data_IF_682939133247
#
_entry.id   IF_682939133247
#
_cell.length_a   1.000
_cell.length_b   1.000
_cell.length_c   1.000
_cell.angle_alpha   90.00
_cell.angle_beta   90.00
_cell.angle_gamma   90.00
#
_symmetry.space_group_name_H-M   'P 1'
#
loop_
_entity.id
_entity.type
_entity.pdbx_description
1 polymer ?
#
# COMPACT_ATOMS: atom_id res chain seq x y z
N UNK A 1 -5.24 80.84 72.20
CA UNK A 1 -4.60 80.22 71.26
C UNK A 1 -4.63 78.44 71.25
N UNK A 2 -5.10 77.21 70.55
CA UNK A 2 -5.27 76.17 71.29
C UNK A 2 -4.56 75.18 70.17
N UNK A 3 -3.65 74.49 70.61
CA UNK A 3 -2.89 73.59 69.02
C UNK A 3 -3.55 72.25 69.02
N UNK A 4 -4.05 72.60 67.85
CA UNK A 4 -4.53 71.14 67.22
C UNK A 4 -3.61 70.60 66.90
N UNK A 5 -4.06 69.39 67.39
CA UNK A 5 -3.10 68.12 67.54
C UNK A 5 -3.59 66.84 65.91
N UNK A 6 -2.61 67.30 65.79
CA UNK A 6 -2.61 66.12 64.37
C UNK A 6 -2.93 65.05 64.58
N UNK A 7 -3.43 64.38 64.08
CA UNK A 7 -3.97 62.65 64.10
C UNK A 7 -2.50 62.23 63.52
N UNK A 8 -1.85 61.05 64.60
CA UNK A 8 -0.76 60.34 64.20
C UNK A 8 -1.03 59.28 63.46
N UNK A 9 -0.24 59.00 61.94
CA UNK A 9 -0.86 58.11 61.04
C UNK A 9 0.07 56.83 61.45
N UNK A 10 -0.91 55.80 61.83
CA UNK A 10 0.16 54.58 62.25
C UNK A 10 1.39 53.96 61.18
N UNK A 11 1.98 53.70 62.16
CA UNK A 11 3.20 52.87 61.17
C UNK A 11 2.82 51.97 59.98
N UNK A 12 2.88 51.56 58.48
CA UNK A 12 2.70 50.94 58.01
C UNK A 12 3.74 49.22 58.35
N UNK A 13 3.13 48.43 58.55
CA UNK A 13 3.78 46.90 59.26
C UNK A 13 4.76 46.75 57.52
N UNK A 14 5.63 47.08 57.79
CA UNK A 14 6.83 45.98 56.92
C UNK A 14 6.53 44.70 56.75
N UNK A 15 6.09 43.95 55.40
CA UNK A 15 5.96 42.64 55.57
C UNK A 15 7.44 42.32 55.31
N UNK A 16 7.91 41.26 56.14
CA UNK A 16 9.19 40.56 56.58
C UNK A 16 9.61 40.37 55.28
N UNK A 17 10.64 40.04 55.26
CA UNK A 17 11.65 39.75 54.14
C UNK A 17 11.10 38.13 53.17
N UNK A 18 11.00 37.37 54.12
CA UNK A 18 10.43 35.55 54.07
C UNK A 18 9.10 35.94 53.55
N UNK A 19 7.89 36.13 54.18
CA UNK A 19 6.80 37.05 53.33
C UNK A 19 6.09 37.30 52.27
N UNK A 20 7.61 38.14 51.88
CA UNK A 20 7.80 38.83 50.45
C UNK A 20 8.10 37.92 49.39
N UNK A 21 9.28 36.92 49.86
CA UNK A 21 9.82 35.93 49.04
C UNK A 21 8.49 34.71 48.64
N UNK A 22 7.77 34.64 49.82
CA UNK A 22 6.96 33.46 49.63
C UNK A 22 5.81 34.09 49.00
N UNK A 23 5.46 35.48 48.45
CA UNK A 23 4.29 35.77 48.22
C UNK A 23 4.85 35.72 46.12
N UNK A 24 5.98 35.92 45.99
CA UNK A 24 6.69 35.90 44.38
C UNK A 24 6.45 34.38 43.91
N UNK A 25 7.00 33.54 44.99
CA UNK A 25 7.06 32.09 44.68
C UNK A 25 5.55 31.71 44.50
N UNK A 26 4.67 32.41 45.36
CA UNK A 26 2.94 32.05 44.95
C UNK A 26 2.70 32.28 43.53
N UNK A 27 3.22 34.05 43.47
CA UNK A 27 2.70 34.13 41.94
C UNK A 27 3.23 33.59 41.13
N UNK A 28 4.74 33.56 41.00
CA UNK A 28 5.13 32.27 39.81
C UNK A 28 5.19 31.35 39.24
N UNK A 29 4.08 30.51 40.83
CA UNK A 29 3.51 29.04 40.23
C UNK A 29 1.74 29.30 40.10
N UNK A 30 1.51 30.64 40.44
CA UNK A 30 0.05 30.99 39.63
C UNK A 30 0.43 31.35 38.34
N UNK A 31 1.46 32.07 37.86
CA UNK A 31 1.61 32.34 36.19
C UNK A 31 2.11 31.31 35.71
N UNK A 32 2.69 30.32 36.54
CA UNK A 32 3.19 28.89 35.24
C UNK A 32 1.92 27.97 35.28
N UNK A 33 0.87 28.32 36.03
CA UNK A 33 -0.09 27.05 36.05
C UNK A 33 -1.21 28.01 35.08
N UNK A 34 -1.25 29.51 35.30
CA UNK A 34 -2.51 30.07 33.83
C UNK A 34 -1.67 29.96 32.78
N UNK A 35 -0.29 30.04 32.38
CA UNK A 35 0.68 29.66 31.11
C UNK A 35 0.10 28.45 30.49
N UNK A 36 0.60 27.22 31.90
CA UNK A 36 -0.31 25.86 31.42
C UNK A 36 -1.32 25.60 31.18
N UNK A 37 -2.24 26.29 31.82
CA UNK A 37 -3.61 26.04 31.61
C UNK A 37 -4.14 26.77 30.30
N UNK A 38 -3.48 27.51 29.60
CA UNK A 38 -3.76 28.45 28.14
C UNK A 38 -3.00 27.61 27.09
N UNK A 39 -1.47 27.22 27.67
CA UNK A 39 -0.94 26.26 26.34
C UNK A 39 -1.86 25.08 26.07
N UNK A 40 -2.34 24.46 27.47
CA UNK A 40 -2.94 23.08 27.46
C UNK A 40 -4.39 23.29 26.46
N UNK A 41 -5.05 24.77 26.60
CA UNK A 41 -6.25 25.21 26.06
C UNK A 41 -6.15 24.88 24.85
N UNK A 42 -5.18 25.88 24.02
CA UNK A 42 -4.47 26.00 22.69
C UNK A 42 -4.92 24.89 22.17
N UNK A 43 -3.61 24.04 22.40
CA UNK A 43 -3.21 22.32 22.44
C UNK A 43 -4.47 22.25 21.68
N UNK A 44 -5.65 22.15 22.95
CA UNK A 44 -6.36 20.75 22.74
C UNK A 44 -7.50 21.07 21.60
N UNK A 45 -7.55 22.67 21.39
CA UNK A 45 -8.67 23.02 20.43
C UNK A 45 -7.84 23.10 18.98
N UNK A 46 -6.63 22.43 18.64
CA UNK A 46 -6.06 22.00 17.95
C UNK A 46 -5.93 20.65 17.47
N UNK A 47 -6.95 19.74 18.07
CA UNK A 47 -7.23 18.04 18.17
C UNK A 47 -7.78 18.19 17.23
N UNK A 48 -7.87 17.09 16.26
CA UNK A 48 -8.54 16.93 15.01
C UNK A 48 -9.98 16.04 15.59
N UNK A 49 -10.84 16.04 14.87
CA UNK A 49 -12.13 15.09 15.01
C UNK A 49 -11.73 13.94 14.89
N UNK A 50 -11.92 13.15 15.70
CA UNK A 50 -12.01 11.26 15.36
C UNK A 50 -12.80 11.09 14.33
N UNK A 51 -12.69 11.04 13.06
CA UNK A 51 -13.25 10.48 11.72
C UNK A 51 -13.05 9.25 12.36
N UNK A 52 -14.19 8.62 12.25
CA UNK A 52 -15.03 6.82 11.74
C UNK A 52 -14.14 6.24 10.43
N UNK A 53 -14.53 7.41 9.23
CA UNK A 53 -13.91 6.76 8.02
C UNK A 53 -12.66 6.71 8.07
N UNK A 54 -11.38 6.97 8.70
CA UNK A 54 -10.45 6.77 9.07
C UNK A 54 -9.85 5.51 9.27
N UNK A 55 -10.97 4.71 10.06
CA UNK A 55 -10.78 3.20 10.74
C UNK A 55 -10.74 2.20 9.36
N UNK A 56 -11.78 3.13 7.94
CA UNK A 56 -11.99 2.05 7.36
C UNK A 56 -10.93 1.35 6.43
N UNK A 57 -10.92 0.33 6.27
CA UNK A 57 -10.08 -0.18 5.42
C UNK A 57 -9.80 0.08 4.06
N UNK A 58 -8.92 0.70 3.44
CA UNK A 58 -8.56 0.87 2.11
C UNK A 58 -8.44 -0.30 1.11
N UNK A 59 -10.04 -1.01 1.12
CA UNK A 59 -9.70 -2.16 -0.41
C UNK A 59 -8.97 -1.96 -1.04
N UNK A 60 -8.17 -3.30 -2.18
CA UNK A 60 -8.15 -2.36 -3.61
C UNK A 60 -9.48 -2.51 -3.92
N UNK A 61 -9.29 -1.95 -5.38
CA UNK A 61 -10.44 -1.96 -6.12
C UNK A 61 -10.92 -3.32 -6.76
N UNK A 62 -11.87 -3.44 -6.77
CA UNK A 62 -12.20 -5.35 -7.32
C UNK A 62 -12.80 -5.03 -8.65
N UNK A 63 -12.14 -5.59 -9.94
CA UNK A 63 -12.70 -5.50 -11.04
C UNK A 63 -14.07 -7.03 -11.23
N UNK A 64 -14.96 -6.67 -11.29
CA UNK A 64 -16.22 -7.86 -11.94
C UNK A 64 -16.05 -8.00 -13.58
N UNK A 65 -16.64 -9.70 -13.63
CA UNK A 65 -16.74 -9.31 -15.15
C UNK A 65 -18.38 -9.53 -15.41
N UNK A 66 -18.16 -9.73 -16.55
CA UNK A 66 -19.66 -9.06 -17.08
C UNK A 66 -20.68 -9.54 -16.50
N UNK A 67 -20.49 -10.86 -16.15
CA UNK A 67 -21.43 -11.57 -14.94
C UNK A 67 -21.63 -10.98 -13.47
N UNK A 68 -21.11 -10.07 -13.37
CA UNK A 68 -20.58 -9.79 -11.88
C UNK A 68 -20.26 -10.21 -11.17
N UNK A 69 -19.16 -12.04 -11.40
CA UNK A 69 -18.04 -12.29 -10.91
C UNK A 69 -17.12 -11.65 -10.48
N UNK A 70 -15.91 -11.80 -9.51
CA UNK A 70 -14.98 -11.03 -9.21
C UNK A 70 -13.97 -11.98 -10.18
N UNK A 71 -13.29 -11.21 -11.56
CA UNK A 71 -12.43 -10.95 -11.78
C UNK A 71 -10.61 -10.76 -11.69
N UNK A 72 -10.74 -9.30 -10.80
CA UNK A 72 -9.08 -9.11 -10.46
C UNK A 72 -9.11 -8.04 -9.29
N UNK A 73 -8.47 -8.33 -9.01
CA UNK A 73 -8.05 -6.95 -7.86
C UNK A 73 -7.07 -5.98 -8.31
N UNK A 74 -7.47 -4.62 -8.27
CA UNK A 74 -6.48 -3.55 -9.19
C UNK A 74 -5.72 -3.75 -7.86
N UNK A 75 -4.46 -3.19 -7.56
CA UNK A 75 -3.70 -3.24 -6.46
C UNK A 75 -3.21 -2.22 -6.63
N UNK A 76 -2.52 -1.19 -5.27
CA UNK A 76 -2.02 -0.31 -5.28
C UNK A 76 -0.59 -1.31 -4.52
N UNK A 77 0.74 0.11 -4.58
CA UNK A 77 1.88 -0.17 -4.15
C UNK A 77 1.77 -1.02 -3.02
N UNK A 78 0.46 0.08 -2.18
CA UNK A 78 0.50 -0.81 -0.79
C UNK A 78 -0.35 -2.21 -0.70
N UNK A 79 0.49 -3.72 -0.73
CA UNK A 79 -0.31 -4.95 -0.60
C UNK A 79 -0.97 -4.97 0.78
N UNK A 80 -2.02 -4.51 0.11
CA UNK A 80 -2.93 -4.57 2.08
C UNK A 80 -3.82 -5.75 1.75
N UNK A 81 -4.62 -6.59 2.38
CA UNK A 81 -5.60 -7.41 2.57
C UNK A 81 -6.03 -7.50 4.21
N UNK A 82 -7.36 -7.10 3.92
CA UNK A 82 -8.30 -7.46 5.51
C UNK A 82 -8.22 -8.05 5.92
N UNK A 83 -8.18 -8.97 7.19
CA UNK A 83 -9.12 -9.76 8.07
C UNK A 83 -9.59 -9.61 9.20
N UNK A 84 -10.61 -10.39 9.05
CA UNK A 84 -11.50 -9.68 10.87
C UNK A 84 -10.54 -10.75 11.95
N UNK A 85 -10.84 -10.25 13.23
CA UNK A 85 -9.88 -10.16 14.37
C UNK A 85 -9.88 -12.18 14.70
N UNK A 86 -11.02 -12.08 14.33
CA UNK A 86 -11.74 -13.82 14.44
C UNK A 86 -10.86 -14.84 13.82
N UNK A 87 -10.17 -14.39 12.76
CA UNK A 87 -8.94 -14.87 11.51
C UNK A 87 -7.77 -14.83 11.92
N UNK A 88 -7.68 -13.95 12.66
CA UNK A 88 -6.26 -13.77 13.57
C UNK A 88 -6.17 -14.56 14.75
N UNK A 89 -4.88 -15.45 14.45
CA UNK A 89 -4.60 -16.52 15.56
C UNK A 89 -4.54 -15.78 17.18
N UNK A 90 -5.30 -16.16 18.18
CA UNK A 90 -4.32 -15.91 19.40
C UNK A 90 -3.04 -15.27 19.64
N UNK A 91 -1.86 -16.28 19.03
CA UNK A 91 -0.63 -16.50 19.38
C UNK A 91 -0.29 -15.00 18.19
N UNK A 92 -0.69 -14.76 17.53
CA UNK A 92 -0.12 -13.70 16.71
C UNK A 92 -0.62 -11.63 17.23
N UNK A 93 -2.18 -12.88 17.94
CA UNK A 93 -2.43 -10.64 18.36
C UNK A 93 -1.30 -10.76 20.07
N UNK A 94 -0.71 -11.97 20.82
CA UNK A 94 -0.40 -11.70 21.76
C UNK A 94 1.03 -11.63 21.20
N UNK A 95 1.39 -11.92 20.53
CA UNK A 95 2.99 -11.81 19.74
C UNK A 95 3.21 -9.92 19.97
N UNK A 96 2.42 -9.44 19.28
CA UNK A 96 2.34 -7.86 18.99
C UNK A 96 1.87 -7.13 20.29
N UNK A 97 0.90 -7.55 21.13
CA UNK A 97 0.45 -7.57 22.38
C UNK A 97 2.02 -7.15 23.63
N UNK A 98 2.28 -8.61 23.46
CA UNK A 98 3.81 -8.70 24.55
C UNK A 98 5.01 -8.01 23.91
N UNK A 99 5.05 -7.21 22.83
CA UNK A 99 6.61 -6.70 21.96
C UNK A 99 5.82 -4.84 22.64
N UNK A 100 4.88 -4.61 21.97
CA UNK A 100 4.33 -3.34 21.63
C UNK A 100 3.64 -2.75 22.87
N UNK A 101 2.60 -3.51 23.52
CA UNK A 101 1.93 -3.19 24.63
C UNK A 101 1.06 -4.36 25.49
N UNK A 102 2.13 -4.97 26.85
CA UNK A 102 2.02 -5.80 27.27
C UNK A 102 0.86 -5.20 28.43
N UNK A 103 0.39 -3.88 28.64
CA UNK A 103 -1.25 -3.99 29.15
C UNK A 103 -1.97 -3.12 28.12
N UNK A 104 -2.12 -3.26 27.24
CA UNK A 104 -3.20 -3.36 26.15
C UNK A 104 -4.46 -3.53 26.59
N UNK A 105 -4.62 -4.54 26.86
CA UNK A 105 -6.09 -4.74 27.60
C UNK A 105 -6.74 -4.26 28.46
N UNK A 106 -5.85 -3.68 29.48
CA UNK A 106 -6.09 -3.13 31.04
C UNK A 106 -5.83 -1.38 31.10
N UNK A 107 -5.53 -0.92 29.89
CA UNK A 107 -5.67 0.78 30.25
C UNK A 107 -6.25 1.13 28.96
N UNK A 108 -6.53 2.76 28.96
CA UNK A 108 -8.06 3.33 28.46
C UNK A 108 -7.41 4.36 27.63
N UNK A 109 -6.24 3.79 26.36
CA UNK A 109 -5.31 4.36 25.52
C UNK A 109 -4.34 4.87 25.81
N UNK A 110 -4.05 5.32 27.25
CA UNK A 110 -2.77 6.00 27.31
C UNK A 110 -2.48 4.87 28.83
N UNK A 111 -1.29 4.40 28.39
CA UNK A 111 -0.07 3.79 29.71
C UNK A 111 -0.27 4.61 30.88
N UNK A 112 -0.07 4.96 31.55
CA UNK A 112 0.06 6.08 32.40
C UNK A 112 1.23 5.49 33.30
N UNK A 113 2.02 4.08 33.63
CA UNK A 113 3.01 3.75 34.27
C UNK A 113 4.09 3.79 33.23
N UNK A 114 3.83 3.22 31.99
CA UNK A 114 4.39 3.70 30.99
C UNK A 114 5.13 5.06 30.60
N UNK A 115 3.88 5.97 30.30
CA UNK A 115 4.33 7.21 29.91
C UNK A 115 5.14 8.22 31.45
N UNK A 116 5.12 7.04 32.78
CA UNK A 116 5.95 8.43 33.73
C UNK A 116 7.63 7.11 33.52
N UNK A 117 7.54 6.20 33.16
CA UNK A 117 8.86 5.71 32.73
C UNK A 117 9.54 6.51 31.67
N UNK A 118 8.59 6.48 30.66
CA UNK A 118 8.79 7.24 29.59
C UNK A 118 9.65 8.90 29.94
N UNK A 119 9.02 9.65 30.73
CA UNK A 119 9.61 10.65 31.25
C UNK A 119 10.72 10.86 31.84
N UNK A 120 10.61 9.55 33.01
CA UNK A 120 11.82 9.70 33.82
C UNK A 120 13.39 9.82 32.97
N UNK A 121 12.93 8.66 31.70
CA UNK A 121 14.08 8.32 30.94
C UNK A 121 14.24 9.78 30.27
N UNK A 122 13.61 10.39 29.80
CA UNK A 122 13.54 12.04 29.00
C UNK A 122 14.70 12.41 29.42
N UNK A 123 14.12 12.63 31.48
CA UNK A 123 15.19 13.59 31.95
C UNK A 123 16.52 13.13 31.74
N UNK A 124 16.87 12.11 31.42
CA UNK A 124 18.03 11.24 31.50
C UNK A 124 18.67 11.52 30.18
N UNK A 125 17.85 11.16 28.76
CA UNK A 125 18.52 11.10 27.51
C UNK A 125 17.81 12.07 26.76
N UNK A 126 16.96 13.74 27.03
CA UNK A 126 16.60 14.68 26.40
C UNK A 126 15.83 14.11 25.53
N UNK A 127 15.57 13.04 25.32
CA UNK A 127 14.04 12.87 24.04
C UNK A 127 12.66 12.10 24.87
N UNK A 128 11.73 12.70 24.15
CA UNK A 128 10.30 12.02 24.47
C UNK A 128 10.04 10.90 23.97
N UNK A 129 10.49 10.73 22.73
CA UNK A 129 10.69 9.22 21.60
C UNK A 129 11.35 8.27 22.05
N UNK A 130 11.86 7.91 23.31
CA UNK A 130 12.54 6.66 24.16
C UNK A 130 12.06 5.51 23.57
N UNK A 131 12.78 4.26 23.22
CA UNK A 131 11.96 3.37 22.58
C UNK A 131 10.79 3.04 23.96
N UNK A 132 9.48 2.47 23.31
CA UNK A 132 8.68 1.74 23.54
C UNK A 132 7.14 2.42 24.91
N UNK A 133 7.67 3.88 23.90
CA UNK A 133 6.47 4.66 25.16
C UNK A 133 5.32 4.99 24.41
N UNK A 134 4.98 4.15 23.28
CA UNK A 134 3.41 4.72 22.92
C UNK A 134 2.65 3.32 23.09
N UNK A 135 1.21 3.21 23.29
CA UNK A 135 0.74 2.09 23.15
C UNK A 135 0.08 1.81 21.76
N UNK A 136 -0.44 0.80 21.36
CA UNK A 136 -0.91 0.21 20.53
C UNK A 136 -2.34 0.93 19.95
N UNK A 137 -2.78 1.60 20.84
CA UNK A 137 -4.26 2.25 20.51
C UNK A 137 -3.73 4.16 19.85
N UNK A 138 -2.57 4.50 20.46
CA UNK A 138 -1.43 6.15 20.32
C UNK A 138 -0.60 5.41 19.02
N UNK A 139 -0.52 4.43 18.44
CA UNK A 139 0.28 3.67 17.13
C UNK A 139 -0.76 3.64 16.19
N UNK A 140 -1.90 3.50 16.51
CA UNK A 140 -3.22 2.99 15.36
C UNK A 140 -3.61 4.43 15.35
N UNK A 141 -3.57 5.72 16.22
CA UNK A 141 -3.85 7.47 16.36
C UNK A 141 -3.39 7.98 15.25
N UNK A 142 -1.28 7.40 15.28
CA UNK A 142 -0.89 7.85 14.54
C UNK A 142 -0.85 7.22 13.26
N UNK A 143 -1.31 6.14 12.65
CA UNK A 143 -1.33 5.73 11.18
C UNK A 143 -2.20 6.23 11.02
N UNK A 144 -3.63 6.56 11.52
CA UNK A 144 -4.66 7.26 10.93
C UNK A 144 -5.42 8.24 11.05
N UNK A 145 -4.99 9.22 11.87
CA UNK A 145 -5.36 10.83 11.95
C UNK A 145 -4.40 11.77 11.85
N UNK A 146 -2.78 11.44 12.31
CA UNK A 146 -1.76 12.33 12.51
C UNK A 146 -0.74 12.22 11.35
N UNK A 147 -0.03 12.82 11.26
CA UNK A 147 1.32 13.75 10.22
C UNK A 147 2.74 12.98 10.67
N UNK A 148 3.06 12.66 10.07
CA UNK A 148 4.27 12.21 10.20
C UNK A 148 5.26 13.32 11.25
N UNK A 149 5.38 14.42 11.58
CA UNK A 149 6.02 15.57 12.37
C UNK A 149 5.90 14.82 13.93
N UNK A 150 7.33 15.16 14.07
CA UNK A 150 7.81 14.65 15.36
C UNK A 150 7.82 15.79 16.57
N UNK A 151 6.40 16.27 16.79
CA UNK A 151 6.44 17.84 17.77
C UNK A 151 5.50 16.90 18.68
N UNK A 152 6.12 18.08 19.83
CA UNK A 152 5.08 18.53 21.07
C UNK A 152 3.58 18.04 21.30
N UNK A 153 3.14 18.80 19.91
CA UNK A 153 1.50 19.47 19.90
C UNK A 153 0.95 17.87 19.34
N UNK A 154 1.53 17.37 18.19
CA UNK A 154 1.18 15.87 17.57
C UNK A 154 1.17 15.02 18.70
N UNK A 155 2.34 15.02 19.63
CA UNK A 155 2.37 14.10 20.87
C UNK A 155 1.02 13.94 21.56
N UNK A 156 0.79 15.03 21.85
CA UNK A 156 -0.52 15.72 22.75
C UNK A 156 -1.83 14.91 21.98
N UNK A 157 -1.69 15.72 20.68
CA UNK A 157 -3.20 15.21 20.36
C UNK A 157 -3.19 13.85 19.77
N UNK A 158 -2.29 13.10 19.44
CA UNK A 158 -2.38 11.45 19.78
C UNK A 158 -2.92 11.12 21.14
N UNK A 159 -2.39 11.50 22.53
CA UNK A 159 -2.71 10.99 23.75
C UNK A 159 -4.55 11.10 24.00
N UNK A 160 -4.51 12.45 23.45
CA UNK A 160 -6.00 12.94 23.64
C UNK A 160 -7.54 12.01 22.53
N UNK A 161 -6.62 12.07 21.18
CA UNK A 161 -7.51 10.87 20.42
C UNK A 161 -7.50 9.15 21.12
N UNK A 162 -6.48 9.13 21.51
CA UNK A 162 -6.03 7.92 21.50
C UNK A 162 -7.43 7.48 22.97
N UNK A 163 -7.00 8.83 23.96
CA UNK A 163 -8.29 8.01 24.91
C UNK A 163 -9.88 8.18 24.48
N UNK A 164 -9.91 8.86 23.22
CA UNK A 164 -11.22 9.27 23.02
C UNK A 164 -11.82 7.69 22.11
N UNK A 165 -10.65 7.25 21.44
CA UNK A 165 -10.93 6.08 20.56
C UNK A 165 -11.37 4.91 21.49
N UNK A 166 -10.68 4.80 22.65
CA UNK A 166 -11.11 3.53 23.31
C UNK A 166 -12.32 4.29 24.21
N UNK A 167 -13.17 5.31 23.87
CA UNK A 167 -14.37 5.51 24.42
C UNK A 167 -15.71 4.73 23.92
N UNK A 168 -15.23 4.72 22.13
CA UNK A 168 -16.23 4.10 21.10
C UNK A 168 -15.94 2.55 20.86
N UNK A 169 -14.60 2.73 20.53
CA UNK A 169 -14.14 1.09 20.15
C UNK A 169 -13.85 -0.08 21.07
N UNK A 170 -14.48 -1.14 20.78
CA UNK A 170 -13.58 -2.21 21.90
C UNK A 170 -12.16 -2.56 21.61
N UNK A 171 -11.48 -3.49 22.68
CA UNK A 171 -10.07 -3.26 22.23
C UNK A 171 -9.97 -4.20 20.94
N UNK A 172 -10.83 -5.12 21.19
CA UNK A 172 -10.37 -5.83 19.93
C UNK A 172 -10.43 -5.19 18.39
N UNK A 173 -11.63 -4.40 18.27
CA UNK A 173 -11.57 -3.34 17.25
C UNK A 173 -10.28 -2.39 17.17
N UNK A 174 -9.98 -2.47 18.00
CA UNK A 174 -9.02 -1.59 18.06
C UNK A 174 -7.12 -2.34 17.45
N UNK A 175 -7.25 -3.75 18.28
CA UNK A 175 -6.33 -4.39 17.55
C UNK A 175 -6.57 -4.83 16.07
N UNK A 176 -7.77 -5.01 15.76
CA UNK A 176 -8.20 -4.99 14.36
C UNK A 176 -7.80 -4.12 13.64
N UNK A 177 -8.26 -3.19 13.65
CA UNK A 177 -7.89 -2.11 13.04
C UNK A 177 -5.82 -1.92 12.63
N UNK A 178 -5.45 -1.93 13.95
CA UNK A 178 -3.80 -1.71 14.03
C UNK A 178 -3.22 -2.92 13.17
N UNK A 179 -3.69 -4.06 13.49
CA UNK A 179 -2.95 -5.35 12.33
C UNK A 179 -3.05 -5.19 11.39
N UNK A 180 -4.13 -4.65 10.92
CA UNK A 180 -4.42 -4.42 9.32
C UNK A 180 -3.94 -2.97 8.96
N UNK A 181 -3.39 -1.93 9.35
CA UNK A 181 -2.75 -0.94 9.04
C UNK A 181 -1.46 -0.35 9.21
N UNK A 182 -0.92 -1.74 10.24
CA UNK A 182 0.04 -1.18 10.62
C UNK A 182 1.38 -1.66 9.27
N UNK A 183 2.46 -0.71 9.15
CA UNK A 183 3.36 -1.49 8.06
C UNK A 183 4.45 -2.20 8.50
N UNK A 184 4.68 -3.50 7.62
CA UNK A 184 5.38 -4.81 8.42
C UNK A 184 6.47 -4.49 6.70
N UNK A 185 7.56 -3.39 6.90
CA UNK A 185 8.18 -3.49 5.65
C UNK A 185 7.78 -3.20 4.47
N UNK A 186 7.89 -4.62 3.42
CA UNK A 186 7.04 -4.86 2.77
C UNK A 186 5.21 -4.95 2.32
N UNK A 187 4.95 -4.99 3.25
CA UNK A 187 3.48 -5.04 3.08
C UNK A 187 2.81 -4.35 4.30
N UNK A 188 1.71 -3.67 4.23
CA UNK A 188 1.03 -3.46 5.17
C UNK A 188 -0.32 -4.32 5.72
N UNK A 189 -0.60 -4.40 6.63
CA UNK A 189 -1.50 -5.59 7.82
C UNK A 189 -0.69 -6.74 7.86
N UNK A 190 -1.45 -7.60 8.77
CA UNK A 190 -0.70 -9.11 9.09
C UNK A 190 -0.80 -9.93 7.92
N UNK A 191 -1.91 -10.04 7.29
CA UNK A 191 -2.32 -10.70 6.28
C UNK A 191 -1.74 -10.71 5.15
N UNK A 192 -1.11 -9.53 4.41
CA UNK A 192 -0.35 -9.54 3.24
C UNK A 192 1.02 -10.03 3.80
N UNK A 193 1.54 -9.23 4.78
CA UNK A 193 2.80 -9.87 5.50
C UNK A 193 2.78 -11.11 5.40
N UNK A 194 2.09 -12.18 6.10
CA UNK A 194 1.85 -13.60 6.56
C UNK A 194 2.12 -14.15 4.70
N UNK A 195 1.34 -14.03 3.66
CA UNK A 195 1.60 -14.05 2.30
C UNK A 195 2.64 -14.06 1.93
N UNK A 196 3.59 -12.68 1.63
CA UNK A 196 4.43 -12.45 1.27
C UNK A 196 5.88 -13.22 2.20
N UNK A 197 6.33 -12.94 3.36
CA UNK A 197 7.09 -13.65 4.12
C UNK A 197 7.15 -15.22 4.03
N UNK A 198 5.74 -15.83 4.32
CA UNK A 198 5.61 -17.05 4.21
C UNK A 198 4.77 -17.97 3.41
N UNK A 199 3.75 -17.69 2.41
CA UNK A 199 3.14 -17.85 1.57
C UNK A 199 1.94 -18.82 2.07
N UNK A 200 1.49 -17.74 3.14
CA UNK A 200 0.56 -18.94 4.04
C UNK A 200 -0.38 -17.38 4.20
N UNK A 201 -2.03 -17.86 4.78
CA UNK A 201 -2.70 -17.05 5.50
C UNK A 201 -2.88 -16.96 6.87
N UNK A 202 -2.59 -16.05 7.27
CA UNK A 202 -2.43 -15.17 8.98
C UNK A 202 -2.74 -15.91 10.22
N UNK A 203 -4.35 -16.87 9.47
CA UNK A 203 -4.71 -18.13 10.32
C UNK A 203 -3.81 -19.66 10.64
N UNK A 204 -2.98 -19.51 9.63
CA UNK A 204 -1.27 -20.42 9.39
C UNK A 204 -0.38 -20.73 10.32
N UNK A 205 -0.30 -18.89 10.04
CA UNK A 205 1.32 -19.02 11.22
C UNK A 205 1.14 -19.58 12.68
N UNK A 206 2.69 -19.71 12.71
CA UNK A 206 3.47 -20.17 14.14
C UNK A 206 3.73 -19.32 15.05
N UNK A 207 4.16 -19.87 15.90
CA UNK A 207 4.69 -18.84 16.86
C UNK A 207 5.99 -18.29 16.73
N UNK A 208 6.86 -18.48 16.21
CA UNK A 208 8.05 -18.61 15.42
C UNK A 208 7.69 -17.57 14.38
N UNK A 209 7.12 -17.83 13.54
CA UNK A 209 6.30 -17.03 12.04
C UNK A 209 5.93 -15.53 12.62
N UNK A 210 4.89 -15.97 13.49
CA UNK A 210 4.10 -14.67 14.14
C UNK A 210 4.96 -13.67 15.22
N UNK A 211 6.15 -14.11 15.63
CA UNK A 211 7.08 -13.87 16.88
C UNK A 211 7.90 -12.22 15.58
N UNK A 212 8.44 -12.78 14.11
CA UNK A 212 9.05 -12.63 12.92
C UNK A 212 8.16 -11.27 12.43
N UNK A 213 6.83 -11.09 12.61
CA UNK A 213 6.21 -10.18 12.30
C UNK A 213 5.45 -9.20 12.80
N UNK A 214 5.19 -9.91 14.58
CA UNK A 214 5.80 -8.77 15.46
C UNK A 214 7.05 -7.91 15.72
N UNK A 215 8.23 -8.36 15.47
CA UNK A 215 9.32 -8.08 15.56
C UNK A 215 9.05 -6.57 14.57
N UNK A 216 8.98 -6.79 13.34
CA UNK A 216 9.19 -5.43 12.32
C UNK A 216 8.22 -4.73 12.48
N UNK A 217 7.23 -4.20 13.53
CA UNK A 217 6.84 -3.24 13.87
C UNK A 217 7.11 -2.27 14.31
N UNK A 218 8.70 -2.47 15.02
CA UNK A 218 9.05 -1.06 15.66
C UNK A 218 9.95 -0.09 14.68
N UNK A 219 10.32 -0.87 13.63
CA UNK A 219 11.39 -0.40 12.76
C UNK A 219 11.15 -1.31 11.37
N UNK A 220 10.30 -0.62 10.55
CA UNK A 220 10.31 -1.68 9.59
C UNK A 220 11.63 -1.99 8.90
N UNK A 221 12.31 -1.31 8.23
CA UNK A 221 13.76 -1.23 7.34
C UNK A 221 14.40 -1.81 8.01
N UNK A 222 14.27 -1.89 9.60
CA UNK A 222 15.94 -2.52 10.30
C UNK A 222 15.72 -3.51 10.78
N UNK A 223 14.30 -4.31 10.94
CA UNK A 223 13.62 -5.52 11.06
C UNK A 223 13.36 -6.00 9.99
N UNK A 224 13.02 -5.76 9.06
CA UNK A 224 12.73 -6.23 7.43
C UNK A 224 13.26 -8.02 7.79
N UNK A 225 12.37 -9.10 7.46
CA UNK A 225 13.17 -10.53 7.70
C UNK A 225 14.06 -10.79 7.28
N UNK A 226 13.98 -10.14 5.80
CA UNK A 226 14.86 -10.29 4.30
C UNK A 226 16.51 -9.84 5.12
N UNK A 227 17.51 -10.46 4.21
CA UNK A 227 19.05 -9.84 4.80
C UNK A 227 19.22 -9.78 2.87
N UNK A 228 19.78 -8.55 2.92
CA UNK A 228 20.23 -7.94 1.46
C UNK A 228 21.89 -8.30 1.48
N UNK A 229 22.24 -8.44 0.17
CA UNK A 229 23.73 -8.18 -0.42
C UNK A 229 23.74 -7.50 -1.36
N UNK A 230 24.76 -7.33 -1.85
CA UNK A 230 25.04 -6.30 -3.14
C UNK A 230 25.44 -7.32 -4.43
N UNK A 231 24.97 -7.02 -5.23
CA UNK A 231 25.00 -8.13 -6.34
C UNK A 231 26.10 -6.96 -7.22
N UNK A 232 26.56 -7.85 -8.44
CA UNK A 232 27.67 -7.41 -9.10
C UNK A 232 27.35 -6.50 -9.64
N UNK A 233 26.41 -5.30 -9.67
CA UNK A 233 26.11 -4.18 -10.36
C UNK A 233 26.07 -3.51 -8.67
N UNK A 234 25.82 -3.30 -7.92
CA UNK A 234 25.98 -2.75 -6.80
C UNK A 234 24.71 -2.51 -6.26
N UNK A 235 23.78 -3.36 -6.75
CA UNK A 235 22.08 -3.12 -6.10
C UNK A 235 22.14 -4.24 -5.04
N UNK A 236 20.86 -3.82 -4.24
CA UNK A 236 20.79 -4.57 -3.40
C UNK A 236 19.69 -5.49 -3.71
N UNK A 237 19.83 -7.27 -2.89
CA UNK A 237 19.29 -7.82 -3.65
C UNK A 237 18.82 -8.62 -2.65
N UNK A 238 18.05 -9.56 -2.52
CA UNK A 238 17.74 -10.26 -0.84
C UNK A 238 18.56 -11.45 -1.36
N UNK A 239 19.21 -11.49 -0.12
CA UNK A 239 20.33 -13.18 -0.17
C UNK A 239 19.05 -14.20 0.04
N UNK A 240 19.68 -15.33 -1.11
CA UNK A 240 19.79 -16.66 -1.18
C UNK A 240 20.26 -17.67 -0.84
N UNK A 241 20.34 -18.77 0.28
CA UNK A 241 21.18 -19.38 0.02
C UNK A 241 21.41 -20.64 -0.48
N UNK A 242 22.55 -20.70 -0.57
CA UNK A 242 22.39 -22.06 -1.19
C UNK A 242 21.51 -23.50 -1.69
N UNK A 243 20.57 -23.35 -0.65
CA UNK A 243 19.77 -24.78 -0.89
C UNK A 243 18.54 -23.94 -1.07
N UNK A 244 18.38 -22.47 -1.51
CA UNK A 244 17.63 -22.14 -1.50
C UNK A 244 16.44 -21.24 -0.88
N UNK A 245 16.93 -21.44 0.37
CA UNK A 245 16.30 -21.08 1.57
C UNK A 245 16.62 -19.30 1.93
N UNK A 246 16.00 -18.30 2.38
CA UNK A 246 16.29 -16.89 2.57
C UNK A 246 16.45 -17.01 4.46
N UNK A 247 17.83 -16.62 4.69
CA UNK A 247 18.29 -16.17 5.83
C UNK A 247 17.69 -15.01 6.43
N UNK A 248 17.06 -15.48 7.72
CA UNK A 248 16.36 -14.44 8.47
C UNK A 248 17.01 -13.31 8.68
N UNK A 249 16.91 -12.20 9.02
CA UNK A 249 18.09 -11.07 8.75
C UNK A 249 18.33 -10.69 10.60
N UNK A 250 19.07 -10.99 11.13
CA UNK A 250 19.67 -10.77 12.65
C UNK A 250 19.29 -9.96 13.23
N UNK A 251 18.98 -8.95 13.16
CA UNK A 251 18.02 -7.72 13.95
C UNK A 251 16.96 -8.24 13.92
N UNK A 252 16.17 -8.69 12.73
CA UNK A 252 14.55 -9.64 13.34
C UNK A 252 15.02 -10.30 14.34
N UNK A 253 15.80 -11.34 14.22
CA UNK A 253 16.00 -12.66 14.68
C UNK A 253 16.08 -12.14 16.35
N UNK A 254 16.86 -11.64 16.75
CA UNK A 254 17.11 -10.69 17.80
C UNK A 254 15.84 -10.14 18.62
N UNK A 255 15.37 -10.18 17.55
CA UNK A 255 14.06 -9.32 18.31
C UNK A 255 12.93 -9.96 18.41
N UNK A 256 12.98 -11.22 17.63
CA UNK A 256 11.73 -12.53 17.59
C UNK A 256 12.22 -12.97 18.84
N UNK A 257 12.81 -13.82 18.99
CA UNK A 257 14.03 -14.02 20.30
C UNK A 257 13.41 -13.44 21.86
N UNK A 258 13.13 -11.90 21.50
CA UNK A 258 12.67 -11.03 22.72
C UNK A 258 11.29 -11.20 23.01
N UNK A 259 10.61 -11.55 21.29
CA UNK A 259 9.07 -11.79 21.10
C UNK A 259 8.40 -12.84 22.29
N UNK A 260 9.35 -14.12 22.07
CA UNK A 260 8.62 -15.29 22.68
C UNK A 260 9.11 -15.27 23.39
N UNK A 261 10.32 -14.74 24.40
CA UNK A 261 10.20 -14.64 25.61
C UNK A 261 9.31 -14.00 26.40
N UNK A 262 9.06 -12.65 25.89
CA UNK A 262 8.08 -11.85 26.45
C UNK A 262 6.84 -12.37 26.33
N UNK A 263 6.24 -13.07 26.05
CA UNK A 263 5.10 -13.67 25.74
C UNK A 263 5.35 -15.02 26.79
N UNK A 264 6.24 -15.86 26.85
CA UNK A 264 6.24 -16.76 27.99
C UNK A 264 6.22 -16.11 29.26
N UNK A 265 7.43 -14.70 29.38
CA UNK A 265 7.38 -14.08 31.00
C UNK A 265 5.76 -13.72 31.02
N UNK A 266 5.20 -13.19 30.31
CA UNK A 266 3.65 -13.04 30.35
C UNK A 266 2.39 -14.15 30.97
N UNK A 267 2.80 -15.21 30.33
CA UNK A 267 2.22 -16.92 30.31
C UNK A 267 1.67 -16.73 28.95
N UNK A 268 1.71 -16.04 27.92
CA UNK A 268 0.75 -16.33 26.89
C UNK A 268 1.37 -17.75 25.93
N UNK A 269 2.55 -18.15 26.27
CA UNK A 269 2.96 -19.77 25.77
C UNK A 269 3.69 -20.15 27.22
N UNK A 270 3.87 -21.67 27.07
CA UNK A 270 4.32 -22.76 27.82
C UNK A 270 5.92 -22.58 27.35
N UNK A 271 7.24 -23.44 28.59
CA UNK A 271 8.32 -23.47 28.51
C UNK A 271 8.41 -24.08 26.98
N UNK A 272 8.03 -25.29 26.59
CA UNK A 272 7.96 -25.91 25.97
C UNK A 272 7.80 -25.62 24.13
N UNK A 273 6.82 -24.73 24.01
CA UNK A 273 6.55 -23.70 22.72
C UNK A 273 7.67 -22.51 22.93
N UNK A 274 8.29 -22.10 23.98
CA UNK A 274 9.29 -21.43 23.92
C UNK A 274 10.23 -21.83 23.20
N UNK A 275 11.01 -23.16 24.10
CA UNK A 275 12.23 -23.79 23.68
C UNK A 275 12.07 -24.10 22.26
N UNK A 276 11.13 -24.98 21.82
CA UNK A 276 10.69 -24.91 20.24
C UNK A 276 10.93 -23.92 19.50
N UNK A 277 10.35 -22.58 19.70
CA UNK A 277 10.36 -21.22 19.01
C UNK A 277 11.60 -20.92 19.10
N UNK A 278 12.23 -20.67 19.73
CA UNK A 278 13.50 -20.46 20.12
C UNK A 278 14.68 -21.04 18.80
N UNK A 279 14.35 -22.11 19.00
CA UNK A 279 15.28 -23.45 18.75
C UNK A 279 14.82 -23.11 16.71
N UNK A 280 13.60 -23.01 16.16
CA UNK A 280 13.29 -22.64 14.93
C UNK A 280 13.97 -21.35 14.57
N UNK A 281 14.05 -20.14 15.29
CA UNK A 281 14.24 -19.14 14.77
C UNK A 281 16.05 -19.29 14.81
N UNK A 282 16.84 -19.66 15.62
CA UNK A 282 18.14 -19.43 15.78
C UNK A 282 18.58 -20.64 14.52
N UNK A 283 17.95 -21.77 13.98
CA UNK A 283 18.43 -22.44 13.12
C UNK A 283 17.79 -22.33 11.97
N UNK A 284 17.06 -21.30 11.59
CA UNK A 284 16.26 -20.60 10.62
C UNK A 284 15.44 -21.25 9.94
N UNK A 285 14.22 -22.36 10.98
CA UNK A 285 13.82 -23.03 10.49
C UNK A 285 12.26 -22.57 10.42
N UNK A 286 12.08 -21.52 10.42
CA UNK A 286 10.68 -20.42 10.25
C UNK A 286 10.26 -20.85 9.09
N UNK A 287 10.80 -21.12 7.67
CA UNK A 287 9.85 -21.36 6.48
C UNK A 287 9.91 -19.58 6.40
N UNK A 288 10.89 -18.88 6.11
CA UNK A 288 10.75 -17.96 5.14
C UNK A 288 10.78 -17.97 3.68
N UNK A 289 10.24 -17.11 2.87
CA UNK A 289 9.45 -17.25 1.27
C UNK A 289 9.90 -15.90 1.08
N UNK A 290 9.71 -15.88 -0.27
CA UNK A 290 9.83 -14.68 -1.24
C UNK A 290 8.96 -14.86 -2.02
N UNK A 291 7.50 -14.48 -1.52
CA UNK A 291 6.21 -14.54 -2.63
C UNK A 291 6.26 -12.79 -3.28
N UNK A 292 6.73 -12.74 -4.05
CA UNK A 292 6.15 -11.52 -5.36
C UNK A 292 4.95 -12.50 -5.65
N UNK A 293 3.96 -11.16 -5.12
CA UNK A 293 2.75 -11.76 -5.92
C UNK A 293 2.43 -10.93 -7.33
N UNK A 294 2.51 -12.08 -8.32
CA UNK A 294 2.67 -12.10 -9.61
C UNK A 294 1.29 -11.39 -10.16
N UNK A 295 1.09 -9.68 -9.87
CA UNK A 295 0.11 -8.92 -10.23
C UNK A 295 -0.15 -8.13 -12.03
N UNK A 296 0.47 -9.37 -13.01
CA UNK A 296 0.30 -9.00 -14.36
C UNK A 296 -1.27 -9.05 -14.29
N UNK A 297 -1.31 -7.44 -14.51
CA UNK A 297 -2.80 -7.29 -15.33
C UNK A 297 -2.91 -8.21 -16.76
N UNK A 298 -4.05 -8.69 -17.40
CA UNK A 298 -4.35 -8.45 -18.59
C UNK A 298 -4.05 -7.70 -19.45
N UNK A 299 -4.01 -7.30 -20.62
CA UNK A 299 -4.39 -6.49 -21.12
C UNK A 299 -6.02 -5.53 -21.16
N UNK A 300 -6.39 -6.46 -21.04
CA UNK A 300 -7.61 -5.72 -20.58
C UNK A 300 -7.98 -5.14 -19.18
N UNK A 301 -7.67 -5.52 -18.47
CA UNK A 301 -7.74 -4.83 -16.96
C UNK A 301 -6.14 -3.76 -17.24
N UNK A 302 -5.86 -3.54 -17.85
CA UNK A 302 -4.96 -2.43 -18.28
C UNK A 302 -5.83 -1.41 -19.01
N UNK A 303 -6.20 -1.55 -19.97
CA UNK A 303 -6.83 -0.59 -20.82
C UNK A 303 -8.08 -0.33 -19.52
N UNK A 304 -9.14 -1.38 -18.67
CA UNK A 304 -9.74 -0.67 -17.45
C UNK A 304 -9.59 0.34 -17.09
N UNK A 305 -8.23 -0.08 -16.37
CA UNK A 305 -7.39 0.81 -15.41
C UNK A 305 -6.84 2.69 -16.11
N UNK A 306 -6.41 2.70 -16.99
CA UNK A 306 -6.62 3.45 -18.09
C UNK A 306 -8.04 4.52 -18.28
N UNK A 307 -8.76 3.86 -18.60
CA UNK A 307 -10.11 4.20 -18.96
C UNK A 307 -10.77 4.92 -17.61
N UNK A 308 -10.77 3.96 -16.43
CA UNK A 308 -11.06 4.98 -14.74
C UNK A 308 -10.43 6.05 -14.73
N UNK A 309 -8.86 5.87 -14.56
CA UNK A 309 -8.34 7.24 -14.46
C UNK A 309 -8.59 8.58 -15.25
N UNK A 310 -9.08 8.35 -16.70
CA UNK A 310 -9.28 9.18 -17.65
C UNK A 310 -10.78 9.56 -17.34
N UNK A 311 -11.64 8.99 -17.25
CA UNK A 311 -12.99 9.42 -16.74
C UNK A 311 -12.82 10.13 -15.44
N UNK A 312 -11.93 9.72 -14.01
CA UNK A 312 -11.87 10.21 -12.80
C UNK A 312 -11.35 11.69 -13.10
N UNK A 313 -10.54 12.25 -13.78
CA UNK A 313 -9.63 13.19 -14.56
C UNK A 313 -11.05 13.80 -15.26
N UNK A 314 -11.50 13.57 -15.56
CA UNK A 314 -12.40 14.09 -16.65
C UNK A 314 -13.94 14.64 -15.93
N UNK A 315 -14.27 14.24 -14.84
CA UNK A 315 -14.89 14.47 -13.88
C UNK A 315 -15.04 14.72 -12.58
N UNK A 316 -13.96 14.49 -12.21
CA UNK A 316 -13.14 15.34 -10.54
C UNK A 316 -12.40 16.17 -11.16
N UNK A 317 -11.97 16.72 -12.02
CA UNK A 317 -10.44 17.30 -12.22
C UNK A 317 -9.13 16.99 -11.43
N UNK A 318 -9.19 15.11 -11.56
CA UNK A 318 -7.91 15.10 -10.53
C UNK A 318 -6.95 15.02 -11.32
N UNK A 319 -5.53 15.28 -10.74
CA UNK A 319 -4.14 14.83 -12.05
C UNK A 319 -4.21 13.57 -11.56
N UNK A 320 -3.58 13.05 -12.86
CA UNK A 320 -3.18 11.93 -12.92
C UNK A 320 -2.89 10.80 -11.84
N UNK A 321 -2.04 11.72 -11.03
CA UNK A 321 -1.86 11.00 -9.38
C UNK A 321 -3.01 10.79 -8.43
N UNK A 322 -3.78 11.89 -8.26
CA UNK A 322 -4.92 11.31 -7.68
C UNK A 322 -5.87 10.96 -7.93
N UNK A 323 -6.49 10.59 -9.32
CA UNK A 323 -7.28 9.49 -9.82
C UNK A 323 -6.34 7.79 -9.87
N UNK A 324 -5.17 7.78 -9.79
CA UNK A 324 -4.60 6.52 -9.54
C UNK A 324 -4.90 5.97 -8.29
N UNK A 325 -4.11 7.22 -7.68
CA UNK A 325 -4.58 6.81 -5.82
C UNK A 325 -5.88 6.45 -5.13
N UNK A 326 -6.81 7.35 -6.13
CA UNK A 326 -8.19 7.31 -6.01
C UNK A 326 -8.70 5.83 -6.26
N UNK A 327 -8.39 5.25 -7.50
CA UNK A 327 -9.23 4.37 -8.05
C UNK A 327 -8.19 2.89 -7.18
N UNK A 328 -7.03 2.87 -7.03
CA UNK A 328 -5.97 1.74 -6.23
C UNK A 328 -6.75 1.69 -4.82
N UNK A 329 -7.00 3.00 -3.88
CA UNK A 329 -7.16 2.87 -2.67
C UNK A 329 -8.39 3.62 -2.46
N UNK A 330 -9.26 3.26 -3.08
CA UNK A 330 -10.64 4.25 -3.12
C UNK A 330 -12.22 2.84 -2.62
N UNK A 331 -11.28 1.43 -2.41
CA UNK A 331 -12.55 0.55 -2.23
C UNK A 331 -13.34 0.14 -3.57
N UNK A 332 -13.35 1.00 -5.03
CA UNK A 332 -13.92 0.85 -5.47
C UNK A 332 -14.21 -0.88 -6.14
N UNK A 333 -15.69 -0.80 -6.82
CA UNK A 333 -16.05 -1.82 -7.63
C UNK A 333 -16.44 -1.62 -8.71
N UNK A 334 -15.57 -2.16 -9.21
CA UNK A 334 -15.77 -1.60 -11.25
C UNK A 334 -16.14 -3.19 -11.99
N UNK A 335 -17.37 -2.92 -12.37
CA UNK A 335 -18.14 -3.63 -13.17
C UNK A 335 -17.45 -3.53 -14.71
N UNK A 336 -16.76 -4.58 -14.77
CA UNK A 336 -16.17 -4.17 -16.49
C UNK A 336 -16.54 -5.40 -17.29
N UNK A 337 -16.82 -5.15 -18.51
CA UNK A 337 -17.41 -6.22 -19.83
C UNK A 337 -16.41 -7.74 -20.38
N UNK A 338 -15.48 -7.63 -19.52
CA UNK A 338 -14.69 -8.78 -19.73
C UNK A 338 -15.56 -10.22 -19.43
N UNK A 339 -15.15 -10.91 -20.67
CA UNK A 339 -15.69 -12.73 -20.45
C UNK A 339 -14.51 -13.57 -19.86
N UNK A 340 -14.21 -13.67 -18.75
CA UNK A 340 -13.06 -14.37 -18.76
C UNK A 340 -12.92 -15.12 -19.09
N UNK A 341 -14.04 -16.24 -19.80
CA UNK A 341 -13.73 -17.63 -20.84
C UNK A 341 -13.28 -17.28 -22.41
N UNK A 342 -13.85 -15.96 -22.67
CA UNK A 342 -12.97 -15.57 -24.48
C UNK A 342 -12.25 -14.59 -24.13
N UNK A 343 -11.42 -13.90 -22.72
CA UNK A 343 -10.08 -13.75 -22.34
C UNK A 343 -9.24 -14.56 -22.21
N UNK A 344 -9.11 -15.61 -21.81
CA UNK A 344 -8.37 -16.72 -21.21
C UNK A 344 -8.39 -17.44 -22.96
N UNK A 345 -8.97 -17.97 -23.75
CA UNK A 345 -8.73 -18.06 -25.19
C UNK A 345 -8.28 -17.17 -25.63
N UNK A 346 -8.13 -16.14 -25.72
CA UNK A 346 -7.46 -15.02 -26.65
C UNK A 346 -6.13 -14.92 -26.23
N UNK A 347 -5.64 -15.14 -24.78
CA UNK A 347 -4.04 -14.73 -24.20
C UNK A 347 -3.98 -16.25 -24.71
N UNK A 348 -4.30 -17.52 -24.66
CA UNK A 348 -3.97 -18.92 -24.99
C UNK A 348 -3.40 -19.05 -26.52
N UNK A 349 -4.26 -18.52 -27.09
CA UNK A 349 -3.81 -18.03 -28.87
C UNK A 349 -2.69 -17.13 -29.02
N UNK A 350 -3.06 -16.34 -27.79
CA UNK A 350 -1.73 -15.20 -28.77
C UNK A 350 -0.58 -15.79 -28.45
N UNK A 351 -0.64 -17.11 -27.44
CA UNK A 351 1.29 -17.12 -26.53
C UNK A 351 1.22 -18.70 -27.77
N UNK A 352 0.46 -19.26 -28.80
CA UNK A 352 0.65 -20.44 -29.00
C UNK A 352 1.53 -19.86 -30.66
N UNK A 353 2.61 -20.39 -30.53
CA UNK A 353 3.30 -20.07 -31.43
C UNK A 353 3.34 -20.73 -32.82
N UNK A 354 2.41 -22.27 -33.04
CA UNK A 354 2.50 -22.52 -33.78
C UNK A 354 1.21 -21.47 -35.25
N UNK A 355 0.62 -20.55 -34.25
CA UNK A 355 0.19 -19.52 -35.20
C UNK A 355 0.49 -18.83 -35.67
N UNK A 356 2.22 -18.46 -35.54
CA UNK A 356 2.43 -17.14 -36.51
C UNK A 356 3.93 -17.90 -37.15
N UNK A 357 3.57 -16.92 -38.03
CA UNK A 357 5.64 -17.68 -39.13
C UNK A 357 6.15 -17.40 -37.90
N UNK A 358 7.44 -18.07 -38.28
CA UNK A 358 8.38 -18.64 -36.98
C UNK A 358 9.85 -17.52 -37.58
N UNK A 359 11.13 -17.43 -37.05
CA UNK A 359 11.78 -16.63 -37.17
C UNK A 359 11.94 -16.72 -39.18
N UNK A 360 11.29 -15.69 -39.99
CA UNK A 360 11.48 -15.57 -41.15
C UNK A 360 11.30 -14.07 -41.36
N UNK A 361 11.15 -14.38 -42.75
CA UNK A 361 11.05 -12.40 -43.10
C UNK A 361 11.51 -11.45 -42.64
N UNK A 362 10.56 -10.35 -42.41
CA UNK A 362 10.93 -9.18 -41.89
C UNK A 362 11.50 -9.25 -40.07
N UNK A 363 11.24 -10.39 -39.43
CA UNK A 363 11.19 -10.89 -38.73
C UNK A 363 12.90 -11.36 -38.47
N UNK A 364 12.73 -11.92 -38.87
CA UNK A 364 14.81 -12.42 -38.88
C UNK A 364 15.28 -11.91 -39.61
N UNK A 365 15.28 -11.16 -40.63
CA UNK A 365 15.82 -9.47 -40.80
C UNK A 365 16.18 -8.46 -39.85
N UNK A 366 15.07 -7.96 -38.98
CA UNK A 366 15.42 -7.19 -37.66
C UNK A 366 15.54 -7.95 -36.72
N UNK A 367 15.95 -9.38 -36.28
CA UNK A 367 16.68 -9.61 -35.20
C UNK A 367 18.17 -9.79 -35.75
N UNK A 368 18.44 -10.18 -37.21
CA UNK A 368 19.73 -10.25 -37.78
C UNK A 368 20.40 -8.75 -37.64
N UNK A 369 19.57 -7.79 -37.88
CA UNK A 369 19.87 -6.29 -38.14
C UNK A 369 20.79 -5.81 -36.78
N UNK A 370 19.25 -5.89 -35.84
CA UNK A 370 19.93 -5.89 -34.50
C UNK A 370 20.90 -6.53 -33.80
N UNK A 371 21.38 -7.75 -34.76
CA UNK A 371 22.67 -8.51 -33.40
C UNK A 371 23.88 -8.50 -33.88
N UNK A 372 23.97 -7.84 -35.65
CA UNK A 372 24.69 -7.02 -35.94
C UNK A 372 25.23 -5.69 -35.53
N UNK A 373 24.20 -5.11 -35.14
CA UNK A 373 24.28 -3.41 -33.95
C UNK A 373 24.79 -3.62 -32.85
N UNK A 374 24.31 -4.77 -32.18
CA UNK A 374 24.39 -4.48 -30.70
C UNK A 374 25.80 -6.02 -30.40
N UNK A 375 25.63 -6.90 -31.06
CA UNK A 375 26.60 -7.74 -30.66
C UNK A 375 26.06 -8.85 -30.00
N UNK A 376 25.30 -8.63 -29.98
CA UNK A 376 23.84 -9.56 -28.63
C UNK A 376 22.79 -10.34 -29.68
N UNK A 377 22.71 -11.67 -29.55
CA UNK A 377 21.66 -12.28 -29.78
C UNK A 377 20.04 -11.74 -29.68
N UNK A 378 19.79 -10.79 -31.06
CA UNK A 378 18.37 -11.09 -30.42
C UNK A 378 17.29 -11.19 -31.19
N UNK A 379 16.28 -11.56 -30.80
CA UNK A 379 15.16 -12.52 -31.71
C UNK A 379 13.82 -12.03 -31.63
N UNK A 380 13.75 -11.28 -32.51
CA UNK A 380 12.18 -10.14 -32.59
C UNK A 380 11.27 -11.31 -32.92
N UNK A 381 10.15 -11.44 -32.19
CA UNK A 381 8.85 -11.94 -32.35
C UNK A 381 7.57 -11.60 -33.27
N UNK A 382 7.04 -12.18 -34.17
CA UNK A 382 6.22 -11.06 -34.23
C UNK A 382 5.32 -10.76 -33.36
N UNK A 383 4.26 -10.12 -32.79
CA UNK A 383 3.35 -9.28 -32.41
C UNK A 383 1.92 -9.72 -32.79
N UNK A 384 0.97 -9.32 -32.07
CA UNK A 384 -0.55 -9.35 -31.72
C UNK A 384 -1.45 -8.21 -31.15
N UNK A 385 -2.10 -7.71 -31.73
CA UNK A 385 -3.23 -7.20 -31.46
C UNK A 385 -4.70 -7.72 -31.54
N UNK A 386 -5.47 -8.14 -30.45
CA UNK A 386 -6.47 -8.89 -30.21
C UNK A 386 -7.74 -7.42 -29.77
N UNK A 387 -8.81 -7.61 -30.14
CA UNK A 387 -10.23 -7.33 -29.40
C UNK A 387 -11.17 -7.99 -30.20
N UNK A 388 -12.01 -8.77 -28.73
CA UNK A 388 -13.31 -8.96 -29.32
C UNK A 388 -14.43 -8.28 -28.50
N UNK A 389 -15.28 -7.77 -29.59
CA UNK A 389 -16.55 -7.19 -29.04
C UNK A 389 -17.70 -7.91 -29.46
N UNK A 390 -18.95 -7.95 -28.41
CA UNK A 390 -19.88 -8.15 -28.80
C UNK A 390 -20.90 -7.49 -29.82
N UNK A 391 -21.48 -7.82 -31.05
CA UNK A 391 -22.18 -6.75 -31.76
C UNK A 391 -23.55 -6.73 -31.02
N UNK A 392 -24.19 -7.16 -29.91
CA UNK A 392 -25.50 -6.93 -30.05
C UNK A 392 -25.58 -5.83 -28.54
N UNK A 393 -24.14 -5.75 -27.64
CA UNK A 393 -24.30 -4.82 -26.54
C UNK A 393 -23.14 -3.43 -27.16
N UNK A 394 -21.85 -4.02 -27.84
CA UNK A 394 -20.89 -3.08 -28.40
C UNK A 394 -19.98 -2.94 -27.24
N UNK A 395 -20.20 -4.29 -26.15
CA UNK A 395 -19.17 -4.47 -25.06
C UNK A 395 -17.87 -5.45 -26.01
N UNK A 396 -16.63 -4.71 -25.14
CA UNK A 396 -15.75 -5.39 -25.04
C UNK A 396 -15.64 -6.82 -24.23
N UNK A 397 -15.35 -8.02 -24.96
CA UNK A 397 -15.36 -9.61 -24.20
C UNK A 397 -14.27 -9.57 -23.85
N UNK A 398 -12.72 -9.10 -24.66
CA UNK A 398 -12.07 -9.09 -24.00
C UNK A 398 -10.56 -8.79 -25.30
N UNK A 399 -9.48 -7.80 -24.46
CA UNK A 399 -8.31 -8.00 -25.03
C UNK A 399 -7.54 -8.32 -25.22
N UNK A 400 -6.04 -8.48 -25.99
CA UNK A 400 -4.58 -9.01 -25.73
C UNK A 400 -3.90 -7.85 -27.00
N UNK A 401 -2.97 -7.54 -26.57
CA UNK A 401 -2.10 -6.07 -26.80
C UNK A 401 -0.69 -6.74 -26.97
N UNK A 402 -0.30 -8.53 -26.85
CA UNK A 402 1.21 -8.41 -27.20
C UNK A 402 1.25 -9.84 -27.03
N UNK A 403 2.17 -10.93 -27.33
CA UNK A 403 2.76 -12.28 -27.28
C UNK A 403 3.98 -12.29 -26.04
N UNK A 404 4.66 -11.25 -25.80
CA UNK A 404 5.83 -11.02 -24.64
C UNK A 404 5.22 -11.24 -23.38
N UNK A 405 6.16 -11.63 -22.65
CA UNK A 405 5.94 -11.18 -21.08
C UNK A 405 5.79 -9.76 -20.55
N UNK A 406 4.45 -10.08 -20.13
CA UNK A 406 3.63 -8.50 -19.96
C UNK A 406 4.01 -7.97 -18.25
N UNK A 407 4.96 -6.48 -18.71
CA UNK A 407 4.14 -5.85 -17.11
C UNK A 407 2.84 -5.52 -17.31
N UNK A 408 2.41 -4.66 -16.08
CA UNK A 408 1.43 -3.78 -16.20
C UNK A 408 1.88 -2.78 -16.96
N UNK A 409 0.71 -2.13 -17.05
CA UNK A 409 0.63 -1.08 -18.11
C UNK A 409 1.55 -0.79 -18.99
N UNK A 410 2.03 -1.95 -19.58
CA UNK A 410 2.96 -2.41 -21.10
C UNK A 410 1.83 -1.72 -22.21
N UNK A 411 2.94 -1.53 -23.40
CA UNK A 411 2.59 -1.51 -25.09
C UNK A 411 1.10 -2.50 -24.90
N UNK A 412 -0.04 -1.81 -25.17
CA UNK A 412 -1.23 -2.34 -25.39
C UNK A 412 -1.23 -2.27 -27.60
N UNK A 413 -1.12 -3.15 -28.15
CA UNK A 413 -1.43 -3.20 -29.42
C UNK A 413 -2.37 -2.73 -29.74
N UNK A 414 -3.67 -3.23 -29.14
CA UNK A 414 -5.07 -3.59 -29.50
C UNK A 414 -5.68 -2.15 -29.68
N UNK A 415 -4.82 -0.93 -28.51
CA UNK A 415 -5.46 -0.12 -28.72
C UNK A 415 -4.95 1.25 -29.10
N UNK A 416 -3.44 0.80 -29.44
CA UNK A 416 -2.70 1.70 -30.17
C UNK A 416 -2.75 1.92 -32.14
N UNK A 417 -3.17 3.25 -32.23
CA UNK A 417 -3.41 3.41 -33.46
C UNK A 417 -1.73 3.28 -34.31
N UNK A 418 -2.54 2.35 -35.57
CA UNK A 418 -1.67 2.01 -36.52
C UNK A 418 -2.46 2.43 -38.07
N UNK A 419 -1.19 2.58 -38.99
CA UNK A 419 -1.79 2.49 -40.88
C UNK A 419 -2.73 1.65 -40.66
N UNK A 420 -3.67 1.63 -40.87
CA UNK A 420 -4.77 0.37 -41.50
C UNK A 420 -4.34 -0.37 -42.99
N UNK A 421 -4.07 0.68 -43.71
CA UNK A 421 -3.55 0.16 -45.05
C UNK A 421 -4.85 -0.53 -45.85
N UNK A 422 -5.14 -1.79 -46.70
CA UNK A 422 -5.76 -1.68 -47.57
C UNK A 422 -6.94 -2.36 -46.82
N UNK A 423 -6.79 -2.73 -44.89
CA UNK A 423 -7.94 -3.05 -44.25
C UNK A 423 -9.09 -1.65 -44.39
N UNK A 424 -9.13 -0.53 -45.07
CA UNK A 424 -9.81 0.64 -44.70
C UNK A 424 -10.65 0.48 -45.80
N UNK A 425 -10.64 -0.65 -47.01
CA UNK A 425 -11.22 -0.35 -47.98
C UNK A 425 -12.82 -0.75 -47.88
N UNK A 426 -12.97 -1.38 -46.99
CA UNK A 426 -14.50 -1.90 -47.17
C UNK A 426 -15.08 -0.77 -46.06
N UNK A 427 -14.08 0.36 -45.26
CA UNK A 427 -15.18 1.43 -44.76
C UNK A 427 -15.12 2.67 -45.63
N UNK A 428 -14.16 2.73 -46.58
CA UNK A 428 -13.76 3.65 -46.75
C UNK A 428 -13.96 4.06 -49.01
N UNK A 429 -14.03 3.24 -49.15
CA UNK A 429 -14.60 2.88 -50.89
C UNK A 429 -15.92 1.70 -51.00
N UNK A 430 -15.74 0.57 -50.48
CA UNK A 430 -17.24 -0.27 -50.85
C UNK A 430 -18.04 -0.29 -49.82
N UNK A 431 -18.35 0.41 -48.90
CA UNK A 431 -19.36 0.66 -47.55
C UNK A 431 -20.10 1.93 -48.49
N UNK A 432 -19.30 3.17 -48.62
CA UNK A 432 -20.19 4.10 -49.28
C UNK A 432 -20.54 4.10 -50.76
N UNK A 433 -19.91 2.85 -51.38
CA UNK A 433 -20.53 2.94 -52.47
C UNK A 433 -21.29 2.07 -52.89
N UNK A 434 -21.49 0.82 -51.96
CA UNK A 434 -22.99 0.29 -51.77
C UNK A 434 -24.25 1.02 -51.31
N UNK A 435 -23.93 2.11 -50.17
CA UNK A 435 -24.90 2.74 -49.38
C UNK A 435 -25.49 3.41 -50.54
N UNK A 436 -24.39 4.32 -51.34
CA UNK A 436 -25.11 5.64 -51.83
C UNK A 436 -25.30 4.55 -53.51
N UNK A 437 -25.41 3.63 -53.71
CA UNK A 437 -25.98 2.49 -54.97
C UNK A 437 -25.15 2.83 -55.82
N UNK A 438 -24.43 3.43 -55.87
CA UNK A 438 -22.80 3.67 -57.16
C UNK A 438 -22.45 2.10 -57.60
N UNK A 439 -22.12 1.35 -56.50
CA UNK A 439 -21.73 -0.35 -56.42
C UNK A 439 -22.86 -1.30 -55.83
N UNK A 440 -22.79 -2.56 -56.63
CA UNK A 440 -23.14 -3.29 -55.64
C UNK A 440 -22.39 -4.61 -55.30
N UNK A 441 -22.74 -5.89 -54.87
CA UNK A 441 -21.80 -6.81 -54.52
C UNK A 441 -21.46 -7.20 -55.78
N UNK A 442 -22.07 -7.85 -57.00
CA UNK A 442 -21.92 -7.78 -57.86
C UNK A 442 -21.16 -7.00 -59.14
N UNK A 443 -21.11 -5.31 -58.58
CA UNK A 443 -20.66 -4.69 -59.61
C UNK A 443 -19.07 -5.34 -60.06
N UNK A 444 -18.78 -5.03 -61.23
CA UNK A 444 -17.40 -5.62 -62.14
C UNK A 444 -17.11 -4.39 -63.00
N UNK A 445 -15.63 -4.75 -63.07
CA UNK A 445 -14.66 -3.27 -63.26
C UNK A 445 -14.07 -3.54 -64.22
N UNK A 446 -13.75 -2.92 -65.07
CA UNK A 446 -12.36 -3.31 -65.77
C UNK A 446 -10.92 -2.78 -65.15
N UNK A 447 -10.26 -3.60 -65.23
CA UNK A 447 -9.09 -3.18 -64.70
C UNK A 447 -7.85 -3.09 -65.61
N UNK A 448 -8.30 -1.12 -66.20
CA UNK A 448 -7.58 -0.65 -67.19
C UNK A 448 -6.72 0.35 -66.68
N UNK A 449 -5.69 0.70 -67.54
CA UNK A 449 -5.25 2.47 -67.11
C UNK A 449 -6.11 3.08 -66.98
N UNK A 450 -5.92 3.91 -66.03
CA UNK A 450 -7.02 5.42 -65.83
C UNK A 450 -6.04 6.27 -65.32
N UNK A 451 -6.50 7.95 -65.56
CA UNK A 451 -5.98 8.76 -65.19
C UNK A 451 -6.92 9.68 -64.77
N UNK A 452 -6.83 10.57 -63.29
CA UNK A 452 -7.84 11.35 -62.79
C UNK A 452 -6.94 12.27 -62.41
N UNK A 453 -7.47 13.86 -63.24
CA UNK A 453 -6.37 14.70 -62.96
C UNK A 453 -4.64 14.50 -62.75
N UNK A 454 -4.10 13.88 -63.78
CA UNK A 454 -2.87 13.94 -64.12
C UNK A 454 -1.98 12.68 -62.69
N UNK A 455 -2.91 12.30 -61.90
CA UNK A 455 -3.11 10.79 -61.28
C UNK A 455 -3.12 9.61 -61.73
N UNK A 456 -2.01 8.83 -62.11
CA UNK A 456 -1.98 7.38 -63.25
C UNK A 456 -1.73 6.25 -62.07
N UNK A 457 -2.42 5.59 -61.45
CA UNK A 457 -2.39 4.55 -60.59
C UNK A 457 -2.23 3.40 -61.51
N UNK A 458 -0.92 2.61 -61.00
CA UNK A 458 -0.35 1.62 -61.30
C UNK A 458 -0.74 0.47 -60.53
N UNK A 459 -1.11 -0.69 -61.68
CA UNK A 459 -1.22 -2.05 -60.39
C UNK A 459 -0.33 -2.36 -59.55
N UNK A 460 0.18 -2.69 -58.63
CA UNK A 460 0.92 -3.26 -57.77
C UNK A 460 1.13 -4.93 -58.29
N UNK A 461 2.44 -5.40 -59.27
CA UNK A 461 2.78 -6.17 -59.70
C UNK A 461 2.90 -7.60 -58.85
#
# INVERSE_FOLDING_TARGET
MSKIKRPSVPPKKEISKGKKIGFIVLISIAICIIGSTIAFAVMYAQVPPLDANNFNYIENAKILDVHGNFYQDLQSSEQREVVSIDQMPEILKNAFISIEDQRFRTHKGIDLKRLGRALLSATTSGSLDGPGGSTITQQLIKLTHLTSDKTIVRKFQELILASRLETIYSKDQILEAYLNKINLSQAWGVQAASKIYFAKSVNDLSLSQSAVLASIANSPSYYDPYTYTENEKGEFIILIDPDGSYPLNEHNRSRSLLVIEKMNELGYINQAEYDQSKSELETNQIGLTHFEPNYNYSYFTDSVYDQIVKDLIAQYHYTEEEASNYLLNGSLIVHATVDPNVQAIMETKASDDNLYPGQSGSAASASAAKTADTGEVTNYIPQVGMTIIDNKTGYVSGIVGGRDEKTNLSLNRATRKFQPGSSTKPLTAYGPGIDTGAITLGTVYADVPISYNGWNPQNSG
#
